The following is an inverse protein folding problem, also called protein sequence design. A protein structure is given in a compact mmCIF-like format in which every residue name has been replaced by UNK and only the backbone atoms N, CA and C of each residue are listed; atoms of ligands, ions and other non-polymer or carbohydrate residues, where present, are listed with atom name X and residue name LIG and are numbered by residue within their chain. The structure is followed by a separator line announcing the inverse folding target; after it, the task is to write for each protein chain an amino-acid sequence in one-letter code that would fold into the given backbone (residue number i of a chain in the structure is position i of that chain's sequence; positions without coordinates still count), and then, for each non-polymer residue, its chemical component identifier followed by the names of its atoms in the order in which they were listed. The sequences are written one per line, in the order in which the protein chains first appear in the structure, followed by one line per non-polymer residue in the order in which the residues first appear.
data_IF_155571647092
#
_entry.id   IF_155571647092
#
_cell.length_a   1.000
_cell.length_b   1.000
_cell.length_c   1.000
_cell.angle_alpha   90.00
_cell.angle_beta   90.00
_cell.angle_gamma   90.00
#
_symmetry.space_group_name_H-M   'P 1'
#
loop_
_entity.id
_entity.type
_entity.pdbx_description
1 polymer ?
#
# COMPACT_ATOMS: atom_id res chain seq x y z
N UNK A 1 -47.54 -8.40 -50.62
CA UNK A 1 -46.11 -8.16 -51.74
C UNK A 1 -45.55 -7.05 -51.94
N UNK A 2 -44.15 -7.54 -51.73
CA UNK A 2 -43.88 -8.75 -52.42
C UNK A 2 -42.47 -9.95 -51.95
N UNK A 3 -42.41 -10.89 -52.07
CA UNK A 3 -41.16 -12.22 -51.64
C UNK A 3 -40.05 -11.41 -51.98
N UNK A 4 -38.79 -11.91 -51.77
CA UNK A 4 -37.79 -12.59 -52.53
C UNK A 4 -37.16 -13.58 -51.29
N UNK A 5 -36.46 -14.50 -51.73
CA UNK A 5 -35.97 -15.70 -51.02
C UNK A 5 -35.13 -16.37 -51.49
N UNK A 6 -34.31 -17.16 -51.34
CA UNK A 6 -32.82 -17.64 -52.02
C UNK A 6 -31.58 -17.07 -51.37
N UNK A 7 -31.00 -17.62 -50.82
CA UNK A 7 -30.58 -19.79 -51.08
C UNK A 7 -29.71 -19.62 -49.92
N UNK A 8 -29.58 -21.43 -49.76
CA UNK A 8 -29.12 -21.99 -49.14
C UNK A 8 -27.26 -22.15 -49.87
N UNK A 9 -26.77 -22.54 -48.80
CA UNK A 9 -25.56 -22.72 -48.66
C UNK A 9 -24.82 -23.30 -47.63
N UNK A 10 -25.02 -24.94 -47.76
CA UNK A 10 -24.55 -25.89 -46.51
C UNK A 10 -23.32 -26.53 -47.08
N UNK A 11 -22.05 -26.06 -46.56
CA UNK A 11 -20.53 -26.61 -46.98
C UNK A 11 -20.42 -27.56 -45.55
N UNK A 12 -20.52 -28.71 -46.16
CA UNK A 12 -20.40 -30.11 -45.08
C UNK A 12 -18.97 -30.07 -45.53
N UNK A 13 -18.13 -29.94 -44.42
CA UNK A 13 -16.35 -30.67 -44.81
C UNK A 13 -16.46 -31.37 -43.54
N UNK A 14 -16.44 -32.48 -43.68
CA UNK A 14 -15.66 -34.27 -42.81
C UNK A 14 -13.93 -34.16 -43.53
N UNK A 15 -13.28 -33.97 -42.62
CA UNK A 15 -12.32 -34.89 -42.47
C UNK A 15 -11.17 -34.68 -40.95
N UNK A 16 -10.95 -35.09 -39.71
CA UNK A 16 -10.53 -36.60 -39.43
C UNK A 16 -10.22 -36.58 -38.29
N UNK A 17 -10.37 -37.80 -37.45
CA UNK A 17 -9.69 -37.68 -35.98
C UNK A 17 -8.18 -38.13 -36.34
N UNK A 18 -7.32 -37.87 -35.28
CA UNK A 18 -6.45 -38.46 -34.72
C UNK A 18 -5.77 -37.62 -33.48
N UNK A 19 -5.41 -38.21 -32.32
CA UNK A 19 -4.28 -37.17 -31.90
C UNK A 19 -4.78 -36.76 -29.96
N UNK A 20 -4.94 -37.18 -29.29
CA UNK A 20 -4.74 -36.60 -27.42
C UNK A 20 -3.80 -37.30 -26.95
N UNK A 21 -3.24 -36.58 -26.15
CA UNK A 21 -3.53 -35.65 -25.54
C UNK A 21 -2.02 -34.92 -24.72
N UNK A 22 -2.14 -33.37 -25.21
CA UNK A 22 -1.76 -32.49 -24.87
C UNK A 22 -1.88 -31.48 -23.51
N UNK A 23 -1.38 -31.56 -22.19
CA UNK A 23 -2.15 -30.25 -21.28
C UNK A 23 -1.42 -28.93 -21.51
N UNK A 24 -2.57 -28.23 -21.93
CA UNK A 24 -2.61 -27.01 -22.12
C UNK A 24 -3.72 -26.92 -21.20
N UNK A 25 -3.16 -26.51 -19.90
CA UNK A 25 -4.62 -25.52 -18.91
C UNK A 25 -4.14 -24.22 -19.68
N UNK A 26 -5.06 -23.38 -20.27
CA UNK A 26 -5.18 -22.57 -20.31
C UNK A 26 -6.31 -21.84 -18.77
N UNK A 27 -4.95 -21.32 -18.42
CA UNK A 27 -4.57 -20.60 -17.05
C UNK A 27 -5.41 -19.44 -17.62
N UNK A 28 -6.93 -19.47 -17.51
CA UNK A 28 -7.64 -18.06 -17.55
C UNK A 28 -6.39 -16.83 -17.07
N UNK A 29 -5.64 -16.54 -17.53
CA UNK A 29 -4.89 -15.19 -16.60
C UNK A 29 -6.36 -13.55 -16.97
N UNK A 30 -6.22 -14.12 -15.39
CA UNK A 30 -7.03 -13.05 -14.80
C UNK A 30 -6.47 -11.44 -15.15
N UNK A 31 -7.21 -10.68 -15.35
CA UNK A 31 -6.58 -8.79 -15.90
C UNK A 31 -5.38 -9.00 -15.06
N UNK A 32 -4.11 -8.56 -15.41
CA UNK A 32 -2.64 -8.07 -14.97
C UNK A 32 -3.29 -7.20 -13.54
N UNK A 33 -2.96 -7.55 -12.55
CA UNK A 33 -3.39 -6.54 -11.38
C UNK A 33 -2.87 -5.24 -11.15
N UNK A 34 -3.37 -4.27 -11.66
CA UNK A 34 -2.95 -2.70 -11.61
C UNK A 34 -2.30 -3.02 -10.34
N UNK A 35 -1.03 -2.44 -10.69
CA UNK A 35 0.52 -2.37 -9.61
C UNK A 35 -0.37 -1.10 -9.27
N UNK A 36 -0.90 -0.48 -7.98
CA UNK A 36 -1.48 0.30 -7.08
C UNK A 36 0.22 0.96 -7.06
N UNK A 37 0.46 2.42 -7.42
CA UNK A 37 0.98 3.23 -7.33
C UNK A 37 1.23 4.22 -6.42
N UNK A 38 2.14 3.87 -5.43
CA UNK A 38 2.34 5.17 -4.18
C UNK A 38 2.25 6.47 -4.49
N UNK A 39 1.41 7.50 -3.80
CA UNK A 39 2.16 8.53 -3.55
C UNK A 39 4.02 8.93 -3.16
N UNK A 40 4.23 9.54 -4.03
CA UNK A 40 6.12 9.47 -3.84
C UNK A 40 5.65 10.61 -2.22
N UNK A 41 6.75 10.07 -1.48
CA UNK A 41 7.37 10.49 -0.02
C UNK A 41 8.05 11.76 -0.57
N UNK A 42 7.46 12.86 0.62
CA UNK A 42 7.70 14.09 0.51
C UNK A 42 8.94 14.19 1.17
N UNK A 43 10.26 15.35 0.73
CA UNK A 43 10.98 16.23 0.42
C UNK A 43 11.51 16.14 2.54
N UNK A 44 12.41 16.36 2.73
CA UNK A 44 12.65 16.89 4.31
C UNK A 44 12.17 18.07 4.54
N UNK A 45 11.93 18.51 6.13
CA UNK A 45 10.75 19.59 5.42
C UNK A 45 9.79 19.89 4.89
N UNK A 46 9.08 19.25 4.04
CA UNK A 46 8.19 19.23 3.50
C UNK A 46 6.57 19.73 4.36
N UNK A 47 6.62 21.39 3.90
CA UNK A 47 5.37 21.84 4.51
C UNK A 47 3.86 20.92 5.14
N UNK A 48 3.76 20.09 4.23
CA UNK A 48 2.89 18.67 4.22
C UNK A 48 2.75 18.02 5.53
N UNK A 49 4.47 17.78 6.31
CA UNK A 49 4.45 17.15 7.09
C UNK A 49 3.80 17.37 8.59
N UNK A 50 2.98 17.02 9.77
CA UNK A 50 2.08 17.42 10.55
C UNK A 50 2.44 17.14 11.63
N UNK A 51 3.15 15.83 11.38
CA UNK A 51 4.13 14.98 12.67
C UNK A 51 4.84 14.32 12.05
N UNK A 52 6.09 14.29 13.24
CA UNK A 52 6.88 13.63 12.86
C UNK A 52 7.46 13.00 14.42
N UNK A 53 7.46 11.64 14.74
CA UNK A 53 8.59 10.92 16.06
C UNK A 53 9.00 9.80 15.89
N UNK A 54 9.70 9.02 17.01
CA UNK A 54 10.53 8.07 17.07
C UNK A 54 9.55 7.22 18.16
N UNK A 55 9.43 6.01 17.75
CA UNK A 55 8.85 4.95 18.48
C UNK A 55 9.93 3.93 18.87
N UNK A 56 9.97 3.71 20.31
CA UNK A 56 11.53 3.15 21.12
C UNK A 56 11.50 2.10 21.07
N UNK A 57 10.20 1.43 21.46
CA UNK A 57 9.78 -0.07 21.52
C UNK A 57 9.57 -1.44 19.80
N UNK A 58 9.58 -0.12 19.13
CA UNK A 58 9.62 -0.68 17.46
C UNK A 58 11.14 -0.19 16.80
N UNK A 59 11.54 0.59 17.00
CA UNK A 59 12.85 1.28 16.80
C UNK A 59 12.51 1.87 15.38
N UNK A 60 11.24 2.42 15.32
CA UNK A 60 11.12 2.81 13.90
C UNK A 60 10.79 4.66 14.22
N UNK A 61 11.07 5.12 13.10
CA UNK A 61 10.81 6.58 13.30
C UNK A 61 9.41 7.04 12.20
N UNK A 62 8.67 7.42 12.68
CA UNK A 62 7.49 8.07 11.48
C UNK A 62 7.60 9.57 11.43
N UNK A 63 6.76 9.47 9.82
CA UNK A 63 6.50 10.73 9.75
C UNK A 63 5.16 10.76 9.07
N UNK A 64 4.53 11.86 9.37
CA UNK A 64 3.19 11.99 9.49
C UNK A 64 2.69 13.41 8.01
N UNK A 65 2.12 12.85 6.91
CA UNK A 65 1.93 13.99 5.92
C UNK A 65 0.30 14.07 6.10
N UNK A 66 -0.05 15.60 5.37
CA UNK A 66 -1.53 15.64 4.70
C UNK A 66 -0.76 15.99 3.13
N UNK A 67 -1.22 14.92 2.23
CA UNK A 67 -0.71 15.40 1.05
C UNK A 67 -1.75 15.80 -0.03
N UNK A 68 -3.75 15.15 0.48
CA UNK A 68 -4.45 16.07 -0.23
C UNK A 68 -5.10 17.63 0.85
N UNK A 69 -5.67 17.97 0.16
CA UNK A 69 -6.73 19.36 0.43
C UNK A 69 -7.56 18.44 1.54
N UNK A 70 -7.57 17.52 1.75
CA UNK A 70 -9.12 16.97 2.86
C UNK A 70 -8.99 17.55 4.14
N UNK A 71 -10.21 17.46 3.97
CA UNK A 71 -10.21 18.74 5.58
C UNK A 71 -9.72 18.36 6.83
N UNK A 72 -8.68 19.06 7.23
CA UNK A 72 -7.92 18.41 8.48
C UNK A 72 -7.69 17.25 9.33
N UNK A 73 -7.52 16.53 7.91
CA UNK A 73 -7.14 14.65 8.29
C UNK A 73 -5.59 14.34 7.81
N UNK A 74 -4.68 13.93 8.40
CA UNK A 74 -3.41 12.93 7.87
C UNK A 74 -3.86 12.45 6.85
N UNK A 75 -3.43 11.48 5.12
CA UNK A 75 -4.09 10.79 4.75
C UNK A 75 -2.40 9.48 4.15
N UNK A 76 -1.37 10.38 4.90
CA UNK A 76 -0.27 9.62 4.03
C UNK A 76 0.86 9.50 5.43
N UNK A 77 1.46 8.38 5.76
CA UNK A 77 2.55 8.10 7.07
C UNK A 77 3.22 7.06 6.40
N UNK A 78 4.38 7.55 6.56
CA UNK A 78 5.92 6.77 6.40
C UNK A 78 6.24 6.42 7.72
N UNK A 79 7.10 5.13 7.92
CA UNK A 79 7.95 4.26 9.29
C UNK A 79 9.18 4.15 8.35
N UNK A 80 10.52 4.45 9.13
CA UNK A 80 12.06 4.37 8.40
C UNK A 80 12.13 3.46 9.67
N UNK A 81 12.90 2.26 9.95
CA UNK A 81 13.62 2.08 10.56
C UNK A 81 15.16 3.28 10.87
N UNK A 82 15.60 3.37 12.27
CA UNK A 82 16.27 3.69 13.08
C UNK A 82 17.44 3.21 13.21
N UNK A 83 18.36 3.80 13.17
CA UNK A 83 20.23 3.52 12.83
C UNK A 83 20.51 3.88 14.38
N UNK A 84 20.31 4.94 14.99
CA UNK A 84 20.13 5.50 16.33
C UNK A 84 19.21 6.61 16.29
N UNK A 85 18.78 6.35 18.18
CA UNK A 85 18.07 7.29 18.38
C UNK A 85 19.00 8.29 19.78
N UNK A 86 18.96 9.31 19.96
CA UNK A 86 19.30 10.34 20.75
C UNK A 86 18.85 11.56 21.09
N UNK A 87 18.78 11.91 22.53
CA UNK A 87 18.50 13.04 22.87
C UNK A 87 19.49 14.22 22.84
N UNK A 88 19.27 15.39 22.07
CA UNK A 88 19.78 16.55 21.99
C UNK A 88 19.96 17.43 23.46
N UNK A 89 21.52 18.36 23.21
CA UNK A 89 21.38 19.26 24.85
C UNK A 89 19.94 20.35 24.99
N UNK A 90 18.77 19.88 24.32
CA UNK A 90 17.76 20.69 24.59
C UNK A 90 16.73 19.90 24.71
N UNK A 91 16.89 18.51 25.02
CA UNK A 91 15.80 17.67 25.37
C UNK A 91 14.77 16.74 24.09
N UNK A 92 15.38 17.60 23.08
CA UNK A 92 14.67 16.56 21.83
C UNK A 92 15.19 15.61 21.00
N UNK A 93 14.38 14.39 20.76
CA UNK A 93 14.70 13.45 19.98
C UNK A 93 15.58 13.48 19.15
N UNK A 94 16.18 12.80 18.37
CA UNK A 94 16.79 12.89 17.26
C UNK A 94 17.65 11.80 16.94
N UNK A 95 16.64 11.40 15.29
CA UNK A 95 16.44 9.75 14.76
C UNK A 95 17.70 9.87 13.79
N UNK A 96 18.68 8.72 13.83
CA UNK A 96 18.88 8.66 12.20
C UNK A 96 18.68 7.26 11.60
N UNK A 97 17.89 7.87 10.75
CA UNK A 97 17.33 6.48 10.23
C UNK A 97 17.78 6.84 8.66
N UNK A 98 17.10 5.23 8.19
CA UNK A 98 18.13 4.26 6.85
C UNK A 98 17.35 5.35 5.90
N UNK A 99 17.83 5.73 4.51
CA UNK A 99 17.32 6.41 3.74
C UNK A 99 15.88 6.11 2.91
N UNK A 100 15.38 5.26 2.78
CA UNK A 100 13.75 4.63 2.55
C UNK A 100 12.82 4.09 3.43
N UNK A 101 11.63 4.09 3.33
CA UNK A 101 10.88 3.53 4.57
C UNK A 101 10.96 2.50 4.43
N UNK A 102 10.68 1.82 5.35
CA UNK A 102 10.05 0.15 5.48
C UNK A 102 8.20 0.22 4.68
N UNK A 103 7.34 1.15 5.93
CA UNK A 103 6.44 0.80 5.74
C UNK A 103 5.99 2.00 5.24
N UNK A 104 5.02 1.72 4.25
CA UNK A 104 3.73 3.02 4.30
C UNK A 104 2.31 3.18 4.37
N UNK A 105 1.79 4.28 4.95
CA UNK A 105 0.16 3.79 4.96
C UNK A 105 -0.40 4.90 4.32
N UNK A 106 -1.62 4.72 3.39
CA UNK A 106 -2.65 5.93 2.86
C UNK A 106 -3.86 5.51 3.17
N UNK A 107 -4.34 6.50 3.36
CA UNK A 107 -5.79 6.42 3.50
C UNK A 107 -6.67 6.82 2.60
N UNK A 108 -6.52 5.47 2.14
CA UNK A 108 -7.51 5.34 0.64
C UNK A 108 -9.23 5.46 0.82
N UNK A 109 -9.78 5.32 1.92
CA UNK A 109 -11.26 5.53 2.15
C UNK A 109 -11.60 7.20 2.70
N UNK A 110 -10.75 7.96 3.38
CA UNK A 110 -10.77 9.43 3.58
C UNK A 110 -11.15 9.13 4.72
N UNK A 111 -11.13 8.61 5.40
CA UNK A 111 -11.54 8.62 7.32
C UNK A 111 -10.41 9.22 8.23
N UNK A 112 -9.07 9.40 7.72
CA UNK A 112 -8.52 9.84 8.48
C UNK A 112 -7.63 9.15 9.51
N UNK A 113 -8.15 7.68 9.61
CA UNK A 113 -7.50 6.26 9.96
C UNK A 113 -6.57 5.76 9.51
N UNK A 114 -5.55 5.16 10.07
CA UNK A 114 -4.84 4.05 8.77
C UNK A 114 -5.00 2.56 9.66
N UNK A 115 -5.85 1.76 8.71
CA UNK A 115 -6.13 0.69 8.88
C UNK A 115 -5.41 -0.30 8.51
N UNK A 116 -4.18 -1.51 9.10
CA UNK A 116 -3.59 -2.26 8.03
C UNK A 116 -4.74 -2.90 7.30
N UNK A 117 -5.86 -3.43 8.10
CA UNK A 117 -6.64 -4.74 7.52
C UNK A 117 -7.31 -4.44 6.98
N UNK A 118 -7.52 -3.33 6.22
CA UNK A 118 -8.50 -2.45 5.24
C UNK A 118 -7.71 -2.21 4.27
N UNK A 119 -6.28 -2.95 3.86
CA UNK A 119 -5.38 -2.53 2.68
C UNK A 119 -5.16 -1.47 2.39
N UNK A 120 -4.57 -0.29 3.68
CA UNK A 120 -4.09 0.91 3.83
C UNK A 120 -2.37 0.73 3.66
N UNK A 121 -1.85 -0.51 3.89
CA UNK A 121 -0.67 -0.32 4.40
C UNK A 121 0.34 -1.30 4.00
N UNK A 122 0.98 -0.52 3.49
CA UNK A 122 2.21 -1.57 2.28
C UNK A 122 3.93 -1.32 3.39
N UNK A 123 4.22 -2.48 2.67
CA UNK A 123 5.71 -2.51 3.04
C UNK A 123 6.57 -2.80 2.10
N UNK A 124 8.11 -1.94 1.59
CA UNK A 124 8.98 -2.21 0.70
C UNK A 124 9.97 -3.24 1.13
N UNK A 125 10.11 -4.55 1.29
CA UNK A 125 11.25 -5.15 1.93
C UNK A 125 12.56 -4.83 1.63
N UNK A 126 12.82 -3.96 0.20
CA UNK A 126 13.85 -4.23 -0.66
C UNK A 126 14.62 -3.00 0.21
N UNK A 127 14.07 -1.78 0.43
CA UNK A 127 13.72 -0.33 1.32
C UNK A 127 14.74 0.50 0.25
N UNK A 128 14.57 0.53 -1.14
CA UNK A 128 15.43 0.69 -2.31
C UNK A 128 14.65 2.49 -2.87
N UNK A 129 13.43 2.43 -2.43
CA UNK A 129 12.68 3.68 -2.98
C UNK A 129 12.26 3.57 -4.31
N UNK A 130 11.95 1.97 -4.77
CA UNK A 130 11.63 2.39 -6.08
C UNK A 130 10.17 2.11 -6.40
N UNK A 131 9.42 3.10 -6.04
CA UNK A 131 7.90 2.82 -6.16
C UNK A 131 7.37 1.88 -7.73
N UNK A 132 6.57 1.12 -6.81
CA UNK A 132 5.96 -0.28 -7.40
C UNK A 132 6.51 -1.67 -7.77
N UNK A 133 7.25 -1.55 -6.60
CA UNK A 133 8.18 -2.94 -5.78
C UNK A 133 7.03 -3.36 -4.34
N UNK A 134 6.87 -2.16 -4.14
CA UNK A 134 5.74 -2.23 -2.48
C UNK A 134 4.83 -3.25 -2.66
N UNK A 135 4.66 -3.96 -1.42
CA UNK A 135 4.10 -5.25 -1.04
C UNK A 135 2.69 -4.75 -0.05
N UNK A 136 1.18 -5.08 -0.56
CA UNK A 136 0.32 -4.64 0.50
C UNK A 136 1.14 -5.46 1.45
N UNK A 137 0.81 -5.21 2.91
CA UNK A 137 0.84 -5.64 4.14
C UNK A 137 -0.42 -6.13 4.64
N UNK A 138 -0.07 -7.42 4.59
CA UNK A 138 -1.05 -8.46 5.16
C UNK A 138 -0.44 -8.77 6.33
N UNK A 139 -1.18 -8.36 7.40
CA UNK A 139 -0.84 -9.44 8.52
C UNK A 139 -1.41 -10.48 8.78
N UNK A 140 -3.08 -10.94 7.87
CA UNK A 140 -3.01 -12.10 7.93
C UNK A 140 -3.65 -12.68 6.61
N UNK A 141 -2.25 -13.95 6.32
CA UNK A 141 -2.92 -14.81 5.12
C UNK A 141 -3.80 -15.36 5.57
N UNK A 142 -5.18 -15.81 4.35
CA UNK A 142 -6.66 -16.54 4.65
C UNK A 142 -6.54 -17.54 5.68
N UNK A 143 -6.48 -17.95 7.16
CA UNK A 143 -6.54 -19.11 7.41
C UNK A 143 -4.96 -19.51 8.43
N UNK A 144 -4.25 -18.24 8.81
CA UNK A 144 -3.08 -17.82 10.01
C UNK A 144 -3.96 -17.21 11.08
N UNK A 145 -3.98 -17.97 12.14
CA UNK A 145 -3.70 -16.94 13.41
C UNK A 145 -2.90 -15.66 13.32
N UNK A 146 -3.44 -14.86 14.36
CA UNK A 146 -2.66 -13.37 13.76
C UNK A 146 -1.07 -13.56 14.36
N UNK A 147 -0.67 -13.13 13.84
CA UNK A 147 1.16 -13.12 13.52
C UNK A 147 1.75 -11.81 14.76
N UNK A 148 1.11 -11.84 16.12
CA UNK A 148 1.25 -11.16 16.89
C UNK A 148 0.18 -9.80 17.06
N UNK A 149 0.18 -8.78 17.87
CA UNK A 149 -0.64 -8.03 17.41
C UNK A 149 -0.08 -6.97 16.00
N UNK A 150 -0.72 -6.45 15.25
CA UNK A 150 -0.07 -5.69 14.53
C UNK A 150 0.01 -4.46 15.16
N UNK A 151 1.16 -3.46 15.35
CA UNK A 151 1.71 -2.50 15.44
C UNK A 151 -0.03 -1.44 14.98
N UNK A 152 -0.55 -1.16 15.51
CA UNK A 152 -1.61 0.33 15.07
C UNK A 152 -0.51 1.15 15.01
N UNK A 153 -0.41 2.53 14.32
CA UNK A 153 0.23 3.75 14.42
C UNK A 153 -0.35 4.16 15.74
N UNK A 154 1.28 4.88 16.74
CA UNK A 154 1.09 6.04 17.97
C UNK A 154 -0.15 6.86 17.39
N UNK A 155 -1.31 6.85 18.33
CA UNK A 155 -2.10 7.78 17.99
C UNK A 155 -0.94 9.05 17.95
N UNK A 156 -0.72 10.19 17.01
CA UNK A 156 -0.55 10.79 17.46
C UNK A 156 -0.49 12.24 18.78
N UNK A 157 0.38 12.76 19.68
CA UNK A 157 -0.37 13.82 20.88
C UNK A 157 -0.78 14.60 20.70
N UNK A 158 -1.96 14.27 21.18
CA UNK A 158 -3.13 15.55 21.03
C UNK A 158 -2.88 16.61 22.20
N UNK A 159 -2.48 18.30 20.94
CA UNK A 159 -2.08 19.30 21.24
C UNK A 159 -2.14 19.35 22.41
N UNK A 160 -1.58 19.56 23.69
CA UNK A 160 -2.20 20.08 25.32
C UNK A 160 -2.52 21.36 24.97
N UNK A 161 -3.87 21.68 24.98
CA UNK A 161 -4.70 22.75 24.85
C UNK A 161 -3.83 23.92 26.25
N UNK A 162 -3.71 25.01 25.40
CA UNK A 162 -3.37 26.06 26.13
C UNK A 162 -4.28 26.59 27.48
N UNK A 163 -4.56 26.42 28.22
CA UNK A 163 -5.12 27.23 29.55
C UNK A 163 -3.92 27.87 30.20
N UNK A 164 -4.52 29.45 29.60
CA UNK A 164 -3.99 30.46 30.16
C UNK A 164 -4.33 30.35 31.94
#
# INVERSE_FOLDING_TARGET
MRLALRALGLAMGVFLIAGAPGSDEAGIAGPPAEKFALPAEPDEFDRREVDAYYDWRNNMFFRVFKMTDREGKPDYMTARRTYKASVNQYGYEVAITFSHPLFYWVDVNGDGEFEPAKGEMWIDIEEDGVNGNERLYDPMAPGEAPRGPVPAPPKPPGKPGGHL
#
